data_IF_755461119765
#
_entry.id   IF_755461119765
#
_cell.length_a   1.000
_cell.length_b   1.000
_cell.length_c   1.000
_cell.angle_alpha   90.00
_cell.angle_beta   90.00
_cell.angle_gamma   90.00
#
_symmetry.space_group_name_H-M   'P 1'
#
loop_
_entity.id
_entity.type
_entity.pdbx_description
1 polymer ?
#
# COMPACT_ATOMS: atom_id res chain seq x y z
N UNK A 1 -13.71 -15.29 -28.32
CA UNK A 1 -13.11 -16.31 -27.60
C UNK A 1 -12.21 -15.15 -26.66
N UNK A 2 -12.28 -14.86 -25.38
CA UNK A 2 -11.01 -13.83 -24.83
C UNK A 2 -9.57 -14.33 -25.04
N UNK A 3 -9.34 -13.64 -26.14
CA UNK A 3 -7.06 -14.05 -26.68
C UNK A 3 -6.87 -13.37 -25.73
N UNK A 4 -6.03 -13.63 -25.08
CA UNK A 4 -5.18 -12.79 -24.26
C UNK A 4 -3.78 -12.15 -25.48
N UNK A 5 -3.16 -11.08 -25.15
CA UNK A 5 -2.45 -10.08 -25.97
C UNK A 5 -0.94 -10.49 -24.80
N UNK A 6 0.27 -10.46 -26.09
CA UNK A 6 1.42 -10.34 -25.15
C UNK A 6 1.68 -9.36 -24.09
N UNK A 7 0.65 -8.49 -24.42
CA UNK A 7 0.79 -6.69 -23.69
C UNK A 7 0.11 -7.25 -22.00
N UNK A 8 -1.06 -7.99 -22.26
CA UNK A 8 -1.77 -8.43 -21.22
C UNK A 8 -0.56 -9.51 -20.16
N UNK A 9 -0.21 -10.51 -20.76
CA UNK A 9 1.00 -11.18 -19.86
C UNK A 9 1.96 -10.19 -19.65
N UNK A 10 2.33 -9.08 -20.56
CA UNK A 10 3.31 -7.98 -20.08
C UNK A 10 2.90 -7.35 -18.74
N UNK A 11 1.74 -7.02 -18.58
CA UNK A 11 0.93 -6.33 -17.67
C UNK A 11 0.69 -6.97 -16.28
N UNK A 12 0.19 -8.64 -16.56
CA UNK A 12 0.16 -9.17 -15.31
C UNK A 12 1.33 -9.60 -14.77
N UNK A 13 2.22 -9.62 -15.72
CA UNK A 13 3.76 -10.13 -14.72
C UNK A 13 4.56 -9.33 -14.17
N UNK A 14 4.08 -8.02 -14.59
CA UNK A 14 4.55 -6.62 -14.23
C UNK A 14 4.28 -6.32 -12.97
N UNK A 15 2.54 -6.43 -12.70
CA UNK A 15 1.66 -6.28 -12.11
C UNK A 15 1.87 -7.13 -10.63
N UNK A 16 2.29 -8.66 -11.18
CA UNK A 16 2.88 -9.41 -9.58
C UNK A 16 3.98 -9.13 -9.64
N UNK A 17 5.15 -8.74 -10.08
CA UNK A 17 6.34 -8.77 -9.52
C UNK A 17 6.51 -7.04 -8.94
N UNK A 18 5.67 -6.51 -9.40
CA UNK A 18 5.76 -4.59 -8.51
C UNK A 18 4.86 -5.18 -7.50
N UNK A 19 3.79 -5.60 -7.23
CA UNK A 19 3.29 -6.49 -6.05
C UNK A 19 3.80 -6.91 -4.86
N UNK A 20 4.78 -7.99 -5.27
CA UNK A 20 5.41 -8.98 -4.49
C UNK A 20 6.51 -8.39 -3.92
N UNK A 21 6.96 -7.15 -4.74
CA UNK A 21 7.91 -6.62 -4.05
C UNK A 21 7.57 -5.45 -2.84
N UNK A 22 6.57 -5.41 -2.61
CA UNK A 22 5.92 -4.62 -1.26
C UNK A 22 5.58 -6.02 -0.22
N UNK A 23 5.68 -7.18 -0.09
CA UNK A 23 5.70 -8.22 0.92
C UNK A 23 6.32 -8.48 1.74
N UNK A 24 7.69 -8.23 1.32
CA UNK A 24 9.06 -7.91 2.45
C UNK A 24 8.38 -6.96 3.52
N UNK A 25 8.13 -5.73 3.01
CA UNK A 25 7.58 -4.15 4.14
C UNK A 25 6.85 -4.97 4.72
N UNK A 26 5.77 -5.70 4.06
CA UNK A 26 4.20 -5.75 5.14
C UNK A 26 5.08 -6.76 6.23
N UNK A 27 5.67 -7.99 5.71
CA UNK A 27 5.93 -8.94 6.84
C UNK A 27 7.44 -8.16 7.73
N UNK A 28 8.27 -7.27 7.37
CA UNK A 28 9.03 -6.61 8.05
C UNK A 28 8.18 -5.81 9.51
N UNK A 29 7.16 -5.35 8.69
CA UNK A 29 6.38 -4.34 9.80
C UNK A 29 6.07 -5.20 10.87
N UNK A 30 5.38 -6.38 9.92
CA UNK A 30 4.86 -7.35 11.13
C UNK A 30 4.66 -7.72 12.28
N UNK A 31 6.73 -8.06 11.60
CA UNK A 31 7.70 -8.93 12.44
C UNK A 31 8.24 -7.94 13.51
N UNK A 32 8.72 -6.93 13.11
CA UNK A 32 9.37 -6.11 13.77
C UNK A 32 8.51 -5.53 14.92
N UNK A 33 7.26 -5.37 14.64
CA UNK A 33 5.87 -4.77 15.47
C UNK A 33 6.92 -2.89 15.57
N UNK A 34 7.15 -2.66 14.85
CA UNK A 34 7.92 -1.57 14.62
C UNK A 34 8.06 -0.77 13.25
N UNK A 35 6.95 0.40 12.84
CA UNK A 35 7.15 1.23 11.83
C UNK A 35 7.66 2.70 11.43
N UNK A 36 8.67 2.49 12.58
CA UNK A 36 9.47 3.81 13.14
C UNK A 36 10.14 4.16 11.53
N UNK A 37 10.55 3.40 10.87
CA UNK A 37 11.02 3.55 9.54
C UNK A 37 10.50 4.22 8.38
N UNK A 38 9.15 3.58 8.58
CA UNK A 38 8.12 3.85 7.58
C UNK A 38 7.90 5.25 7.52
N UNK A 39 7.80 6.07 6.46
CA UNK A 39 7.09 7.71 6.42
C UNK A 39 5.85 7.33 5.97
N UNK A 40 4.77 8.05 7.23
CA UNK A 40 3.30 7.74 6.53
C UNK A 40 2.69 8.87 5.50
N UNK A 41 3.40 9.64 5.24
CA UNK A 41 2.94 10.61 4.13
C UNK A 41 3.82 10.06 2.64
N UNK A 42 4.78 8.90 2.87
CA UNK A 42 4.68 8.66 1.39
C UNK A 42 3.53 6.95 1.48
N UNK A 43 3.25 6.88 2.31
CA UNK A 43 2.57 5.62 1.83
C UNK A 43 1.00 6.15 1.87
N UNK A 44 0.85 7.34 2.58
CA UNK A 44 -0.67 8.45 2.18
C UNK A 44 -0.83 8.38 0.59
N UNK A 45 0.34 9.37 0.06
CA UNK A 45 0.69 9.38 -0.86
C UNK A 45 0.40 7.98 -2.18
N UNK A 46 1.43 7.49 -1.78
CA UNK A 46 1.23 6.11 -2.45
C UNK A 46 -0.15 5.40 -2.55
N UNK A 47 -1.12 5.13 -1.45
CA UNK A 47 -2.16 4.87 -1.68
C UNK A 47 -3.16 5.24 -2.49
N UNK A 48 -3.12 6.65 -2.43
CA UNK A 48 -3.97 7.61 -2.92
C UNK A 48 -3.36 7.78 -4.43
N UNK A 49 -2.56 7.69 -5.06
CA UNK A 49 -2.05 7.58 -6.75
C UNK A 49 -2.39 6.04 -6.82
N UNK A 50 -2.48 4.99 -6.24
CA UNK A 50 -2.69 3.65 -6.09
C UNK A 50 -4.45 3.90 -6.40
N UNK A 51 -4.97 4.17 -5.80
CA UNK A 51 -6.33 4.56 -5.90
C UNK A 51 -6.63 4.87 -7.38
N UNK A 52 -5.84 6.27 -7.91
CA UNK A 52 -6.12 7.10 -9.09
C UNK A 52 -5.69 5.76 -10.10
N UNK A 53 -4.78 4.95 -10.23
CA UNK A 53 -4.53 4.41 -11.48
C UNK A 53 -5.56 2.92 -11.24
N UNK A 54 -6.68 2.64 -10.29
CA UNK A 54 -7.18 2.13 -10.42
C UNK A 54 -8.50 2.60 -10.67
N UNK A 55 -9.13 3.43 -10.47
CA UNK A 55 -9.74 4.20 -11.91
C UNK A 55 -9.65 4.72 -12.71
N UNK A 56 -8.26 4.89 -13.61
CA UNK A 56 -7.50 5.17 -14.70
C UNK A 56 -7.85 3.33 -15.33
N UNK A 57 -7.33 2.36 -14.63
CA UNK A 57 -8.09 1.26 -15.31
C UNK A 57 -8.87 1.12 -15.89
N UNK A 58 -10.22 1.06 -14.64
CA UNK A 58 -11.17 0.93 -14.51
C UNK A 58 -11.91 1.67 -15.74
N UNK A 59 -11.39 2.98 -16.28
CA UNK A 59 -12.41 3.90 -17.19
C UNK A 59 -11.11 3.32 -18.35
N UNK A 60 -10.04 2.69 -18.76
CA UNK A 60 -10.01 2.24 -19.57
C UNK A 60 -9.98 0.81 -19.99
N UNK A 61 -10.98 0.12 -19.60
CA UNK A 61 -11.11 -1.47 -18.98
C UNK A 61 -9.75 -2.58 -19.31
N UNK A 62 -8.55 -1.46 -18.44
CA UNK A 62 -7.34 -2.32 -18.39
C UNK A 62 -7.23 -3.17 -17.61
N UNK A 63 -7.34 -4.55 -17.51
CA UNK A 63 -7.51 -5.65 -16.44
C UNK A 63 -6.34 -5.96 -16.19
N UNK A 64 -5.06 -5.90 -16.31
CA UNK A 64 -4.13 -6.21 -15.53
C UNK A 64 -3.63 -4.62 -14.69
N UNK A 65 -3.87 -3.74 -15.27
CA UNK A 65 -3.52 -2.58 -14.35
C UNK A 65 -4.38 -2.96 -13.53
N UNK A 66 -5.86 -2.75 -13.75
CA UNK A 66 -6.83 -2.78 -12.52
C UNK A 66 -6.60 -4.21 -11.23
N UNK A 67 -6.04 -5.09 -11.56
CA UNK A 67 -6.06 -5.93 -10.96
C UNK A 67 -4.92 -6.37 -10.10
N UNK A 68 -3.88 -5.66 -10.23
CA UNK A 68 -2.51 -4.87 -9.99
C UNK A 68 -2.50 -4.02 -8.90
N UNK A 69 -3.26 -3.15 -9.66
CA UNK A 69 -3.26 -1.99 -8.33
C UNK A 69 -4.51 -2.54 -7.04
N UNK A 70 -5.30 -3.18 -7.45
CA UNK A 70 -6.07 -3.82 -6.70
C UNK A 70 -5.41 -4.59 -5.22
N UNK A 71 -4.23 -5.65 -6.03
CA UNK A 71 -3.79 -6.43 -4.96
C UNK A 71 -2.62 -5.21 -4.35
N UNK A 72 -1.85 -4.39 -4.75
CA UNK A 72 -1.02 -3.57 -4.46
C UNK A 72 -1.68 -2.72 -3.35
N UNK A 73 -3.03 -2.16 -3.70
CA UNK A 73 -3.65 -1.14 -2.73
C UNK A 73 -4.04 -2.07 -1.25
N UNK A 74 -4.59 -3.14 -1.37
CA UNK A 74 -4.24 -3.96 -0.16
C UNK A 74 -3.35 -3.82 0.62
N UNK A 75 -2.24 -4.42 0.11
CA UNK A 75 -0.90 -4.58 0.81
C UNK A 75 -0.02 -3.43 1.76
N UNK A 76 -0.12 -2.51 0.88
CA UNK A 76 0.36 -0.91 0.92
C UNK A 76 -0.83 -0.29 2.32
N UNK A 77 -2.32 -0.86 2.32
CA UNK A 77 -3.27 -0.59 2.87
C UNK A 77 -3.37 -0.92 4.28
N UNK A 78 -3.01 -2.43 4.13
CA UNK A 78 -2.67 -3.05 5.57
C UNK A 78 -1.38 -2.15 6.09
N UNK A 79 0.01 -1.84 5.42
CA UNK A 79 0.97 -1.62 6.04
C UNK A 79 0.50 -0.01 6.54
N UNK A 80 -0.42 0.66 6.16
CA UNK A 80 -1.03 2.25 6.41
C UNK A 80 -1.43 1.94 7.87
N UNK A 81 -2.71 1.04 7.90
CA UNK A 81 -3.10 0.77 8.99
C UNK A 81 -1.94 0.39 10.11
N UNK A 82 -1.45 0.06 9.80
CA UNK A 82 -0.49 -0.24 10.97
C UNK A 82 0.38 0.35 11.56
N UNK A 83 0.59 1.54 10.54
CA UNK A 83 1.94 2.49 10.94
C UNK A 83 0.97 3.42 11.59
N UNK A 84 -0.41 4.01 11.21
CA UNK A 84 -1.76 4.57 12.21
C UNK A 84 -1.94 3.99 13.38
N UNK A 85 -2.55 2.81 13.45
CA UNK A 85 -2.03 2.09 15.05
C UNK A 85 -1.07 2.42 15.60
N UNK A 86 0.22 2.23 15.68
CA UNK A 86 1.32 2.45 16.31
C UNK A 86 1.42 3.96 16.79
N UNK A 87 1.69 4.75 15.30
CA UNK A 87 1.58 6.12 15.62
C UNK A 87 0.31 6.40 16.61
N UNK A 88 -0.55 5.48 16.92
CA UNK A 88 -2.00 6.18 18.30
C UNK A 88 -1.22 5.62 19.60
N UNK A 89 -0.71 4.09 19.60
CA UNK A 89 -0.39 3.57 20.60
C UNK A 89 0.85 4.49 21.33
N UNK A 90 2.04 4.96 20.54
CA UNK A 90 2.84 5.47 20.80
C UNK A 90 2.20 7.64 21.49
N UNK A 91 1.27 7.52 20.86
CA UNK A 91 0.28 8.83 21.55
C UNK A 91 -0.28 8.83 22.80
N UNK A 92 -0.74 7.80 23.14
CA UNK A 92 -1.15 7.23 23.97
C UNK A 92 -0.60 6.94 25.18
N UNK A 93 0.69 6.58 24.86
CA UNK A 93 2.19 6.00 25.72
C UNK A 93 2.84 7.22 25.99
N UNK A 94 2.62 8.10 25.60
CA UNK A 94 3.41 10.00 25.76
C UNK A 94 2.25 10.07 27.05
N UNK A 95 3.34 10.60 28.07
CA UNK A 95 2.13 11.05 29.26
C UNK A 95 1.75 12.57 28.91
N UNK A 96 0.89 13.39 29.14
CA UNK A 96 0.50 14.44 29.00
C UNK A 96 1.56 15.16 30.15
N UNK A 97 2.53 15.61 29.43
CA UNK A 97 3.24 16.78 30.49
C UNK A 97 2.38 17.44 30.42
N UNK A 98 2.74 17.86 32.27
CA UNK A 98 1.80 19.04 32.39
C UNK A 98 1.56 20.13 31.40
N UNK A 99 0.10 20.54 31.43
CA UNK A 99 -0.17 21.91 30.50
C UNK A 99 0.86 23.37 31.14
N UNK A 100 1.61 23.57 30.53
CA UNK A 100 2.81 24.66 30.67
C UNK A 100 1.59 25.39 30.95
N UNK A 101 1.93 26.62 32.57
CA UNK A 101 1.43 27.55 32.82
C UNK A 101 1.02 28.70 32.17
#
# INVERSE_FOLDING_TARGET
MIGFSVADWIGMLAGTLTTLAFLPQVLKAWRSQSTQDISLGMFVAFCAGVILWLVYGLLLRAWPVILANLATLLLAGLILILKLKHLADEKKRRPQGPASE
#
